data_IF_938998130326
#
_entry.id   IF_938998130326
#
_cell.length_a   1.000
_cell.length_b   1.000
_cell.length_c   1.000
_cell.angle_alpha   90.00
_cell.angle_beta   90.00
_cell.angle_gamma   90.00
#
_symmetry.space_group_name_H-M   'P 1'
#
loop_
_entity.id
_entity.type
_entity.pdbx_description
1 polymer ?
#
# COMPACT_ATOMS: atom_id res chain seq x y z
N UNK A 1 13.69 33.55 16.24
CA UNK A 1 13.09 32.79 15.09
C UNK A 1 13.57 32.32 14.10
N UNK A 2 14.51 31.92 13.53
CA UNK A 2 15.81 31.55 13.15
C UNK A 2 15.61 29.94 12.85
N UNK A 3 15.76 29.35 14.57
CA UNK A 3 16.07 28.25 14.81
C UNK A 3 15.09 27.14 14.60
N UNK A 4 13.54 27.71 14.11
CA UNK A 4 12.24 26.52 14.02
C UNK A 4 12.06 26.40 12.59
N UNK A 5 12.45 26.98 11.98
CA UNK A 5 12.23 27.31 10.25
C UNK A 5 13.50 26.44 9.93
N UNK A 6 14.68 26.84 10.17
CA UNK A 6 15.81 25.58 9.63
C UNK A 6 15.41 24.00 9.87
N UNK A 7 15.09 24.04 11.16
CA UNK A 7 14.65 22.44 11.98
C UNK A 7 13.44 21.87 10.86
N UNK A 8 12.30 22.98 10.79
CA UNK A 8 11.55 22.35 9.94
C UNK A 8 11.75 21.84 8.35
N UNK A 9 12.91 22.53 7.67
CA UNK A 9 13.20 22.47 6.67
C UNK A 9 14.43 21.02 6.57
N UNK A 10 15.04 20.91 7.36
CA UNK A 10 15.84 19.76 7.47
C UNK A 10 15.20 18.59 7.40
N UNK A 11 14.09 18.89 8.43
CA UNK A 11 13.28 17.70 8.68
C UNK A 11 12.37 16.97 7.34
N UNK A 12 12.13 18.34 6.67
CA UNK A 12 11.32 18.29 5.55
C UNK A 12 12.23 17.26 4.15
N UNK A 13 13.21 17.79 4.02
CA UNK A 13 14.18 17.83 3.39
C UNK A 13 14.86 15.88 3.59
N UNK A 14 15.04 15.79 5.30
CA UNK A 14 15.37 14.17 5.24
C UNK A 14 14.23 13.28 5.33
N UNK A 15 12.58 13.93 4.99
CA UNK A 15 11.77 12.89 4.66
C UNK A 15 11.33 12.50 3.47
N UNK A 16 11.85 13.70 2.39
CA UNK A 16 11.53 13.51 1.37
C UNK A 16 12.63 12.49 0.40
N UNK A 17 13.70 13.00 1.00
CA UNK A 17 15.05 11.97 0.77
C UNK A 17 14.59 10.33 1.00
N UNK A 18 14.02 10.34 2.10
CA UNK A 18 13.85 8.91 2.59
C UNK A 18 12.87 8.30 2.02
N UNK A 19 11.64 9.39 1.62
CA UNK A 19 10.25 8.83 0.80
C UNK A 19 10.79 8.18 -0.55
N UNK A 20 11.96 9.05 -1.45
CA UNK A 20 12.40 8.47 -2.37
C UNK A 20 13.09 7.39 -2.58
N UNK A 21 14.18 7.07 -1.43
CA UNK A 21 14.91 5.95 -1.63
C UNK A 21 13.30 4.83 -1.44
N UNK A 22 12.21 5.02 -0.58
CA UNK A 22 11.54 3.98 -0.08
C UNK A 22 10.62 3.88 -1.59
N UNK A 23 10.83 5.07 -2.85
CA UNK A 23 10.25 4.81 -3.84
C UNK A 23 10.70 3.51 -4.71
N UNK A 24 12.34 4.12 -4.83
CA UNK A 24 13.18 3.18 -5.62
C UNK A 24 12.89 1.82 -5.40
N UNK A 25 13.31 1.88 -3.58
CA UNK A 25 13.51 0.12 -3.16
C UNK A 25 12.07 -0.81 -4.31
N UNK A 26 10.40 -0.05 -3.77
CA UNK A 26 9.55 -0.54 -3.71
C UNK A 26 9.72 -0.64 -5.56
N UNK A 27 9.98 0.02 -6.36
CA UNK A 27 10.28 -0.18 -8.10
C UNK A 27 10.39 -1.54 -8.03
N UNK A 28 12.08 -1.50 -7.67
CA UNK A 28 12.55 -2.55 -7.90
C UNK A 28 11.93 -3.92 -7.23
N UNK A 29 10.92 -3.76 -6.01
CA UNK A 29 10.54 -5.12 -5.30
C UNK A 29 9.65 -5.34 -6.48
N UNK A 30 8.71 -4.50 -6.97
CA UNK A 30 7.09 -4.76 -7.67
C UNK A 30 7.93 -5.37 -9.14
N UNK A 31 9.11 -4.76 -10.13
CA UNK A 31 9.56 -5.85 -11.17
C UNK A 31 10.62 -6.88 -11.04
N UNK A 32 11.02 -6.73 -10.00
CA UNK A 32 11.50 -8.33 -8.95
C UNK A 32 10.38 -9.68 -9.22
N UNK A 33 9.43 -8.68 -8.52
CA UNK A 33 8.06 -9.85 -8.71
C UNK A 33 7.00 -10.24 -9.61
N UNK A 34 7.59 -9.16 -11.00
CA UNK A 34 6.95 -9.52 -12.40
C UNK A 34 5.72 -8.10 -12.74
N UNK A 35 5.80 -7.54 -11.48
CA UNK A 35 4.64 -6.12 -12.17
C UNK A 35 5.38 -5.35 -13.64
N UNK A 36 4.60 -5.16 -14.60
CA UNK A 36 4.96 -4.07 -15.32
C UNK A 36 4.82 -2.35 -14.68
N UNK A 37 5.71 -1.80 -14.24
CA UNK A 37 5.77 -0.55 -13.96
C UNK A 37 4.65 0.20 -15.10
N UNK A 38 3.48 0.71 -14.96
CA UNK A 38 2.76 1.70 -16.02
C UNK A 38 2.85 3.05 -15.74
N UNK A 39 2.99 3.90 -14.69
CA UNK A 39 3.11 4.97 -14.33
C UNK A 39 3.43 5.00 -13.00
N UNK A 40 4.58 6.29 -12.75
CA UNK A 40 5.27 6.66 -11.48
C UNK A 40 5.61 8.23 -11.24
N UNK A 41 5.09 9.00 -10.69
CA UNK A 41 3.90 8.41 -9.84
C UNK A 41 2.35 8.13 -10.13
N UNK A 42 0.99 7.73 -10.29
CA UNK A 42 0.34 7.85 -10.59
C UNK A 42 -0.78 8.92 -10.19
N UNK A 43 -1.16 9.79 -10.26
CA UNK A 43 -2.31 10.82 -10.24
C UNK A 43 -3.24 10.74 -11.01
N UNK A 44 -4.66 10.96 -9.82
CA UNK A 44 -6.14 10.25 -10.57
C UNK A 44 -6.58 11.75 -10.05
N UNK A 45 -7.12 12.61 -11.05
CA UNK A 45 -6.91 14.00 -11.08
C UNK A 45 -8.43 14.79 -10.66
N UNK A 46 -9.23 13.59 -11.48
CA UNK A 46 -10.91 13.55 -10.95
C UNK A 46 -11.72 13.71 -8.96
N UNK A 47 -10.34 13.07 -8.34
CA UNK A 47 -10.52 13.08 -7.02
C UNK A 47 -9.17 13.70 -5.85
N UNK A 48 -8.14 14.01 -7.06
CA UNK A 48 -7.11 14.45 -6.36
C UNK A 48 -6.06 13.94 -5.11
N UNK A 49 -6.31 12.63 -5.60
CA UNK A 49 -4.96 11.46 -5.22
C UNK A 49 -4.02 11.66 -5.75
N UNK A 50 -3.54 10.52 -5.36
CA UNK A 50 -1.92 9.97 -6.07
C UNK A 50 -1.31 9.23 -4.97
N UNK A 51 -0.89 7.90 -6.17
CA UNK A 51 -0.24 6.79 -5.25
C UNK A 51 1.31 6.49 -6.10
N UNK A 52 1.90 6.44 -5.46
CA UNK A 52 3.04 6.03 -5.93
C UNK A 52 3.75 5.11 -7.42
N UNK A 53 3.10 3.95 -7.08
CA UNK A 53 2.87 3.19 -8.84
C UNK A 53 1.42 3.26 -9.62
N UNK A 54 1.52 2.70 -10.65
CA UNK A 54 0.03 1.79 -11.25
C UNK A 54 1.26 0.68 -11.63
N UNK A 55 0.39 -0.14 -11.34
CA UNK A 55 1.05 -1.21 -12.07
C UNK A 55 0.06 -2.40 -12.85
N UNK A 56 1.06 -3.11 -13.66
CA UNK A 56 -0.36 -4.37 -14.06
C UNK A 56 0.72 -5.36 -13.87
N UNK A 57 -0.45 -6.56 -13.67
CA UNK A 57 0.09 -7.82 -13.49
C UNK A 57 0.23 -8.91 -15.01
N UNK A 58 0.35 -9.76 -15.12
CA UNK A 58 0.63 -10.18 -16.64
C UNK A 58 -0.79 -10.24 -17.26
N UNK A 59 -1.71 -10.61 -16.58
CA UNK A 59 -3.10 -10.72 -17.03
C UNK A 59 -3.89 -8.99 -17.67
N UNK A 60 -2.91 -8.66 -17.53
CA UNK A 60 -3.54 -6.99 -17.73
C UNK A 60 -4.08 -6.23 -16.51
N UNK A 61 -4.23 -6.97 -15.56
CA UNK A 61 -4.79 -6.51 -13.99
C UNK A 61 -4.18 -5.27 -13.31
N UNK A 62 -4.71 -4.16 -13.34
CA UNK A 62 -4.21 -2.68 -13.07
C UNK A 62 -4.57 -3.06 -11.55
N UNK A 63 -2.92 -2.26 -10.74
CA UNK A 63 -2.75 -2.01 -9.03
C UNK A 63 -2.25 -0.94 -8.89
N UNK A 64 -2.76 -0.25 -8.32
CA UNK A 64 -2.48 1.01 -7.87
C UNK A 64 -1.30 0.49 -6.38
N UNK A 65 -0.35 0.94 -6.14
CA UNK A 65 0.94 1.00 -4.80
C UNK A 65 0.58 1.96 -4.21
N UNK A 66 0.51 1.92 -3.05
CA UNK A 66 1.05 3.30 -1.83
C UNK A 66 2.37 2.83 -1.10
N UNK A 67 3.27 3.43 -1.87
CA UNK A 67 4.47 2.78 -0.50
C UNK A 67 4.97 4.05 0.64
N UNK A 68 4.33 3.09 2.24
CA UNK A 68 4.77 4.12 3.44
C UNK A 68 4.99 3.43 4.12
N UNK A 69 6.56 4.44 4.24
CA UNK A 69 7.58 4.00 5.12
C UNK A 69 8.62 5.05 4.62
N UNK A 70 9.35 5.39 5.86
CA UNK A 70 11.07 5.26 6.07
C UNK A 70 12.09 4.80 6.32
N UNK A 71 12.65 4.31 5.89
CA UNK A 71 13.63 3.10 6.69
C UNK A 71 15.03 3.20 7.52
N UNK A 72 14.36 4.62 8.34
CA UNK A 72 15.61 5.60 9.38
C UNK A 72 15.14 6.06 10.61
N UNK A 73 13.55 5.75 10.67
CA UNK A 73 12.94 6.44 11.71
C UNK A 73 12.43 5.39 13.17
N UNK A 74 12.06 5.89 14.20
CA UNK A 74 12.22 5.09 15.45
C UNK A 74 10.91 3.97 14.88
N UNK A 75 10.16 4.29 14.07
CA UNK A 75 8.48 4.05 14.12
C UNK A 75 8.71 3.63 12.62
N UNK A 76 9.34 2.80 11.97
CA UNK A 76 9.42 2.89 9.90
C UNK A 76 7.91 2.26 9.60
N UNK A 77 7.66 2.66 8.71
CA UNK A 77 6.68 2.07 7.69
C UNK A 77 5.27 2.91 8.10
N UNK A 78 3.90 1.77 8.10
CA UNK A 78 2.76 2.10 8.92
C UNK A 78 2.77 2.06 10.10
N UNK A 79 3.82 1.79 11.00
CA UNK A 79 3.49 1.63 12.15
C UNK A 79 3.28 3.21 12.87
N UNK A 80 3.97 4.43 11.65
CA UNK A 80 3.09 5.63 12.05
C UNK A 80 1.78 5.99 11.83
N UNK A 81 0.71 6.12 12.88
CA UNK A 81 -0.72 5.98 12.79
C UNK A 81 -1.12 6.86 12.08
N UNK A 82 -0.72 8.40 11.88
CA UNK A 82 -0.65 9.33 10.73
C UNK A 82 -0.34 9.21 9.43
N UNK A 83 0.64 8.32 8.88
CA UNK A 83 0.61 7.58 7.81
C UNK A 83 -0.12 6.32 7.22
N UNK A 84 -0.39 5.67 8.13
CA UNK A 84 -1.46 4.71 8.01
C UNK A 84 -3.14 6.02 7.75
N UNK A 85 -3.55 6.07 8.33
CA UNK A 85 -4.76 7.30 8.39
C UNK A 85 -4.79 8.07 7.07
N UNK A 86 -3.08 8.64 6.81
CA UNK A 86 -3.12 9.52 4.87
C UNK A 86 -3.38 8.23 4.05
N UNK A 87 -3.21 7.10 3.88
CA UNK A 87 -2.78 5.85 3.34
C UNK A 87 -3.88 5.51 2.99
N UNK A 88 -4.76 5.17 4.06
CA UNK A 88 -6.55 4.81 4.32
C UNK A 88 -7.63 5.97 3.38
N UNK A 89 -7.62 7.17 4.15
CA UNK A 89 -8.33 8.16 3.46
C UNK A 89 -7.81 8.06 1.93
N UNK A 90 -6.39 8.04 1.18
CA UNK A 90 -6.26 8.40 -0.55
C UNK A 90 -7.32 6.86 -0.81
N UNK A 91 -6.98 5.49 -0.64
CA UNK A 91 -7.61 4.39 -0.78
C UNK A 91 -9.12 5.17 -0.83
N UNK A 92 -9.96 5.47 0.27
CA UNK A 92 -11.19 5.05 0.15
C UNK A 92 -11.73 6.63 -0.63
N UNK A 93 -11.10 7.38 -1.03
CA UNK A 93 -11.16 8.37 -1.82
C UNK A 93 -11.26 7.86 -3.50
N UNK A 94 -9.91 7.07 -3.60
CA UNK A 94 -9.81 5.99 -4.98
C UNK A 94 -11.00 5.36 -5.19
N UNK A 95 -11.45 4.50 -4.13
CA UNK A 95 -12.43 3.55 -4.72
C UNK A 95 -14.02 4.31 -4.94
N UNK A 96 -13.77 5.67 -4.38
CA UNK A 96 -14.93 6.80 -5.39
C UNK A 96 -15.39 7.00 -6.97
N UNK A 97 -13.83 6.21 -7.64
CA UNK A 97 -13.75 6.35 -8.69
C UNK A 97 -13.83 5.13 -9.69
N UNK A 98 -14.19 3.70 -8.52
CA UNK A 98 -14.26 2.57 -9.06
C UNK A 98 -15.36 2.29 -10.35
N UNK A 99 -15.55 1.38 -10.97
CA UNK A 99 -16.62 0.83 -12.14
C UNK A 99 -16.87 -0.33 -11.83
N UNK A 100 -18.28 -0.81 -11.21
CA UNK A 100 -18.31 -2.00 -10.73
C UNK A 100 -18.31 -3.05 -10.99
N UNK A 101 -17.93 -3.15 -12.28
CA UNK A 101 -17.31 -4.81 -13.27
C UNK A 101 -15.17 -4.79 -12.87
N UNK A 102 -14.52 -3.42 -12.18
CA UNK A 102 -13.41 -3.28 -11.92
C UNK A 102 -12.87 -2.78 -11.07
N UNK A 103 -13.28 -3.05 -9.89
CA UNK A 103 -12.88 -2.35 -8.31
C UNK A 103 -11.33 -2.16 -8.44
N UNK A 104 -10.99 -0.86 -8.34
CA UNK A 104 -9.19 -0.79 -7.88
C UNK A 104 -9.09 -2.14 -7.17
N UNK A 105 -7.14 -2.59 -7.23
CA UNK A 105 -6.63 -3.08 -6.21
C UNK A 105 -5.71 -2.19 -6.06
N UNK A 106 -5.42 -2.00 -4.29
CA UNK A 106 -4.47 -1.92 -3.76
C UNK A 106 -3.53 -2.42 -2.99
N UNK A 107 -2.36 -2.26 -3.45
CA UNK A 107 -1.32 -2.94 -2.58
C UNK A 107 -0.47 -1.89 -1.53
N UNK A 108 -0.20 -2.04 -0.41
CA UNK A 108 0.63 -1.54 0.42
C UNK A 108 1.98 -1.77 0.32
N UNK A 109 2.94 -1.07 0.26
CA UNK A 109 4.34 -1.80 0.24
C UNK A 109 4.93 -1.14 1.29
N UNK A 110 5.62 -1.79 2.32
CA UNK A 110 6.21 -1.28 3.80
C UNK A 110 7.21 -1.49 3.94
N UNK A 111 8.13 -0.75 4.64
CA UNK A 111 9.46 -0.97 5.47
C UNK A 111 9.11 -1.94 6.48
N UNK A 112 8.02 -1.97 7.72
CA UNK A 112 7.30 -2.90 8.16
C UNK A 112 5.56 -2.35 8.76
N UNK A 113 5.15 -3.45 8.68
CA UNK A 113 3.41 -3.45 9.17
C UNK A 113 3.69 -2.88 10.27
N UNK A 114 2.93 -2.76 11.21
CA UNK A 114 1.73 -2.37 12.34
C UNK A 114 2.07 -3.61 13.24
N UNK A 115 2.56 -3.91 14.56
CA UNK A 115 1.92 -4.81 15.33
C UNK A 115 1.05 -5.55 15.47
N UNK A 116 0.91 -6.68 15.72
CA UNK A 116 -0.25 -7.60 15.86
C UNK A 116 -1.28 -7.03 16.94
N UNK A 117 -2.28 -6.75 17.21
CA UNK A 117 -3.23 -6.33 17.67
C UNK A 117 -2.83 -5.15 18.24
N UNK A 118 -2.23 -3.88 17.63
CA UNK A 118 -1.80 -2.46 17.91
C UNK A 118 -3.09 -1.92 17.15
N UNK A 119 -3.18 -0.49 17.77
CA UNK A 119 -3.80 0.07 16.72
C UNK A 119 -4.16 0.53 15.55
N UNK A 120 -2.81 0.19 14.80
CA UNK A 120 -2.43 0.41 13.39
C UNK A 120 -3.44 -0.94 12.83
N UNK A 121 -2.76 -2.13 13.28
CA UNK A 121 -3.15 -3.18 12.35
C UNK A 121 -4.62 -3.51 12.70
N UNK A 122 -5.33 -3.28 14.03
CA UNK A 122 -6.90 -2.99 13.86
C UNK A 122 -7.75 -2.09 12.94
N UNK A 123 -7.01 -1.02 12.79
CA UNK A 123 -7.25 0.13 11.88
C UNK A 123 -7.39 -0.49 10.38
N UNK A 124 -6.47 -1.30 10.07
CA UNK A 124 -6.33 -1.99 8.92
C UNK A 124 -7.14 -3.12 8.84
N UNK A 125 -6.96 -3.82 9.61
CA UNK A 125 -8.55 -4.89 9.32
C UNK A 125 -10.05 -4.73 9.36
N UNK A 126 -9.99 -3.77 10.04
CA UNK A 126 -11.24 -3.37 10.29
C UNK A 126 -11.79 -2.56 8.86
N UNK A 127 -11.00 -1.83 8.21
CA UNK A 127 -11.32 -1.57 6.96
C UNK A 127 -11.01 -2.87 5.54
N UNK A 128 -11.21 -3.93 5.68
CA UNK A 128 -11.54 -5.30 5.09
C UNK A 128 -10.53 -4.99 3.55
N UNK A 129 -10.10 -6.09 3.20
CA UNK A 129 -9.42 -6.81 1.78
C UNK A 129 -9.93 -6.15 0.65
N UNK A 130 -11.67 -5.53 0.25
CA UNK A 130 -11.92 -4.38 -0.79
C UNK A 130 -11.17 -3.16 -0.46
N UNK A 131 -10.41 -2.65 0.77
CA UNK A 131 -9.66 -1.32 0.56
C UNK A 131 -8.34 -1.68 0.41
N UNK A 132 -8.12 -2.29 1.68
CA UNK A 132 -6.19 -2.49 1.43
C UNK A 132 -6.31 -4.17 0.51
N UNK A 133 -5.92 -4.42 -0.37
CA UNK A 133 -5.96 -5.79 -1.19
C UNK A 133 -4.91 -6.36 -0.27
N UNK A 134 -3.82 -6.10 -0.13
CA UNK A 134 -2.65 -6.43 1.07
C UNK A 134 -1.30 -5.57 1.27
N UNK A 135 -1.39 -5.49 2.45
CA UNK A 135 -0.11 -5.17 3.05
C UNK A 135 1.42 -6.03 3.02
N UNK A 136 2.24 -5.31 2.49
CA UNK A 136 3.54 -5.99 2.31
C UNK A 136 4.78 -5.66 2.70
N UNK A 137 5.52 -6.19 3.61
CA UNK A 137 6.62 -5.64 4.29
C UNK A 137 7.65 -6.22 2.45
N UNK A 138 8.39 -5.18 1.95
CA UNK A 138 9.30 -5.19 0.88
C UNK A 138 10.76 -5.69 1.04
N UNK A 139 11.12 -6.53 2.76
CA UNK A 139 12.14 -6.91 2.93
C UNK A 139 11.57 -8.52 3.35
N UNK A 140 10.37 -8.82 3.57
CA UNK A 140 9.94 -10.07 4.02
C UNK A 140 9.48 -11.23 3.23
N UNK A 141 10.75 -11.84 3.22
CA UNK A 141 10.43 -13.20 1.67
C UNK A 141 9.09 -13.89 1.71
N UNK A 142 8.01 -13.72 2.55
CA UNK A 142 6.68 -14.48 2.46
C UNK A 142 5.78 -13.22 1.85
N UNK A 143 5.97 -12.21 2.26
CA UNK A 143 5.65 -10.83 1.60
C UNK A 143 6.13 -10.74 0.18
N UNK A 144 7.18 -11.01 -0.17
CA UNK A 144 7.88 -10.75 -1.34
C UNK A 144 7.21 -12.16 -2.23
N UNK A 145 7.07 -13.39 -1.70
CA UNK A 145 6.41 -14.16 -2.63
C UNK A 145 4.81 -14.54 -2.54
N UNK A 146 4.09 -13.31 -2.16
CA UNK A 146 2.79 -12.70 -2.26
C UNK A 146 2.45 -11.89 -3.43
N UNK A 147 3.54 -10.90 -3.45
CA UNK A 147 3.71 -10.28 -4.65
C UNK A 147 3.72 -11.00 -5.50
N UNK A 148 5.18 -11.74 -6.10
CA UNK A 148 5.09 -12.86 -7.42
C UNK A 148 3.76 -13.26 -7.66
N UNK A 149 3.33 -14.18 -6.86
CA UNK A 149 2.02 -14.56 -6.94
C UNK A 149 0.88 -13.43 -7.58
N UNK A 150 0.61 -12.32 -7.01
CA UNK A 150 0.16 -11.62 -7.47
C UNK A 150 0.19 -11.11 -8.99
N UNK A 151 1.49 -10.48 -9.15
CA UNK A 151 1.89 -10.39 -10.41
C UNK A 151 1.59 -11.82 -11.25
N UNK A 152 1.43 -12.93 -11.40
CA UNK A 152 1.12 -13.73 -12.22
C UNK A 152 -0.81 -13.61 -13.00
N UNK A 153 -1.14 -12.90 -11.98
CA UNK A 153 -2.55 -12.45 -12.41
C UNK A 153 -3.65 -13.38 -12.12
N UNK A 154 -4.86 -12.93 -11.94
CA UNK A 154 -5.85 -13.84 -11.57
C UNK A 154 -6.81 -13.58 -10.18
N UNK A 155 -5.93 -12.75 -9.43
CA UNK A 155 -5.76 -12.76 -7.93
C UNK A 155 -7.49 -11.77 -7.61
N UNK A 156 -7.99 -12.57 -7.34
CA UNK A 156 -9.56 -11.73 -7.00
C UNK A 156 -9.63 -11.56 -5.34
N UNK A 157 -8.39 -12.38 -4.55
CA UNK A 157 -8.72 -12.52 -3.04
C UNK A 157 -6.71 -12.51 -2.47
N UNK A 158 -7.12 -12.05 -1.55
CA UNK A 158 -5.45 -12.02 -0.51
C UNK A 158 -5.04 -13.52 -0.67
N UNK A 159 -3.48 -13.48 -0.87
CA UNK A 159 -3.19 -14.46 0.27
C UNK A 159 -2.87 -14.56 1.62
N UNK A 160 -2.95 -15.87 2.33
CA UNK A 160 -2.61 -15.34 3.23
C UNK A 160 -1.34 -14.64 3.50
N UNK A 161 -1.59 -14.21 4.97
CA UNK A 161 0.05 -13.30 5.42
C UNK A 161 -0.31 -12.31 6.16
N UNK A 162 -0.31 -10.89 5.51
CA UNK A 162 -1.28 -10.31 6.25
C UNK A 162 -2.51 -9.83 7.12
N UNK A 163 -3.28 -10.71 6.00
CA UNK A 163 -4.61 -11.21 6.19
C UNK A 163 -4.79 -12.30 6.08
N UNK A 164 -5.37 -13.15 7.31
CA UNK A 164 -5.80 -14.38 8.27
C UNK A 164 -6.45 -14.73 7.10
N UNK A 165 -6.77 -16.23 7.01
CA UNK A 165 -7.64 -16.93 6.63
C UNK A 165 -8.90 -16.24 7.22
N UNK A 166 -9.57 -16.32 8.47
CA UNK A 166 -10.22 -15.80 9.04
C UNK A 166 -10.93 -14.56 8.52
N UNK A 167 -9.66 -13.90 8.49
CA UNK A 167 -9.71 -12.58 7.60
C UNK A 167 -10.92 -12.28 6.34
N UNK A 168 -9.87 -13.64 5.39
CA UNK A 168 -10.26 -13.45 4.07
C UNK A 168 -11.85 -14.30 4.50
N UNK A 169 -12.03 -15.21 4.80
CA UNK A 169 -13.34 -15.74 4.62
C UNK A 169 -14.45 -14.94 5.18
N UNK A 170 -14.15 -14.10 6.36
CA UNK A 170 -15.14 -13.04 6.38
C UNK A 170 -15.70 -12.01 5.36
N UNK A 171 -14.26 -11.73 4.55
CA UNK A 171 -14.69 -10.63 3.66
C UNK A 171 -15.50 -10.93 2.75
N UNK A 172 -14.60 -12.26 1.89
CA UNK A 172 -15.49 -13.15 1.42
C UNK A 172 -16.81 -13.39 1.71
N UNK A 173 -17.44 -13.58 2.91
CA UNK A 173 -18.58 -13.89 2.76
C UNK A 173 -19.47 -12.24 2.67
N UNK A 174 -18.86 -11.07 3.37
CA UNK A 174 -19.56 -9.90 3.37
C UNK A 174 -19.94 -9.64 1.86
N UNK A 175 -18.88 -9.84 0.67
CA UNK A 175 -19.19 -9.56 -0.50
C UNK A 175 -19.97 -10.55 -1.34
N UNK A 176 -19.41 -11.54 -1.15
CA UNK A 176 -20.58 -12.30 -1.83
C UNK A 176 -22.11 -12.34 -1.49
N UNK A 177 -22.42 -11.92 -0.36
CA UNK A 177 -24.06 -11.38 0.22
C UNK A 177 -24.25 -9.96 -0.42
N UNK A 178 -23.77 -9.41 -1.07
CA UNK A 178 -24.50 -8.56 -1.96
C UNK A 178 -24.55 -8.55 -3.29
#
# INVERSE_FOLDING_TARGET
LDDDEHRQEFFQARATSEGKKAADIAERVLVEAGFDIVKSPVKIPKVGVQFNFLVEDTEGGQWYVDVSGAFTTVRPGLMRTDTLWKTLGRIHVLRRTDEPQNPSRVLVLTSNLPKSNSEGDKALRAVGADQVFDAVEMFDAAGLARLAAYAEGGAVLPIPGFWTEDDIERYEAATGSA
#
